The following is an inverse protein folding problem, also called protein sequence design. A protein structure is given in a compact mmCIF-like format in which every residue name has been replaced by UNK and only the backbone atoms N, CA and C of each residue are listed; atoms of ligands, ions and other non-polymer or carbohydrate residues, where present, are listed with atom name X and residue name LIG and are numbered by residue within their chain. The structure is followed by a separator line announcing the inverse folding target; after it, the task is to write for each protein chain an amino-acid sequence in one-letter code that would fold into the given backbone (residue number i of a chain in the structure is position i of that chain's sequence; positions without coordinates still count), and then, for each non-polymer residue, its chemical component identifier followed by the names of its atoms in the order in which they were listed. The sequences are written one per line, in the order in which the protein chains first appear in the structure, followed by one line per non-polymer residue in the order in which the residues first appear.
data_IF_164098332181
#
_entry.id   IF_164098332181
#
_cell.length_a   1.000
_cell.length_b   1.000
_cell.length_c   1.000
_cell.angle_alpha   90.00
_cell.angle_beta   90.00
_cell.angle_gamma   90.00
#
_symmetry.space_group_name_H-M   'P 1'
#
loop_
_entity.id
_entity.type
_entity.pdbx_description
1 polymer ?
#
# COMPACT_ATOMS: atom_id res chain seq x y z
N UNK A 1 35.48 -6.03 -36.65
CA UNK A 1 33.84 -5.85 -36.48
C UNK A 1 34.52 -3.67 -36.18
N UNK A 2 33.55 -3.22 -37.32
CA UNK A 2 34.02 -1.69 -37.26
C UNK A 2 33.73 -0.86 -35.96
N UNK A 3 34.06 -0.05 -35.66
CA UNK A 3 33.85 0.96 -34.46
C UNK A 3 32.69 1.79 -34.20
N UNK A 4 32.24 2.02 -35.77
CA UNK A 4 30.71 2.82 -35.85
C UNK A 4 29.57 1.74 -35.77
N UNK A 5 29.91 0.27 -36.05
CA UNK A 5 28.97 -0.67 -35.77
C UNK A 5 28.45 -1.08 -34.13
N UNK A 6 29.71 -1.09 -33.78
CA UNK A 6 30.27 -0.97 -32.20
C UNK A 6 29.37 -0.08 -31.30
N UNK A 7 30.11 1.27 -31.45
CA UNK A 7 28.79 2.54 -31.10
C UNK A 7 27.37 2.49 -31.35
N UNK A 8 26.84 2.34 -32.45
CA UNK A 8 25.65 2.38 -33.15
C UNK A 8 24.77 1.10 -31.96
N UNK A 9 25.63 0.00 -31.70
CA UNK A 9 25.20 -1.01 -30.91
C UNK A 9 24.68 -0.79 -29.48
N UNK A 10 26.00 -0.15 -28.90
CA UNK A 10 26.30 0.28 -27.67
C UNK A 10 25.25 1.54 -27.73
N UNK A 11 24.72 2.15 -27.96
CA UNK A 11 23.74 3.55 -28.64
C UNK A 11 22.50 2.31 -27.88
N UNK A 12 22.07 1.72 -29.06
CA UNK A 12 20.45 0.96 -28.77
C UNK A 12 20.35 0.01 -27.33
N UNK A 13 21.55 0.08 -26.75
CA UNK A 13 21.47 -0.68 -25.58
C UNK A 13 21.00 -0.03 -24.61
N UNK A 14 22.21 0.78 -24.36
CA UNK A 14 21.93 2.53 -23.39
C UNK A 14 20.17 2.60 -23.78
N UNK A 15 19.47 2.87 -24.74
CA UNK A 15 18.35 3.63 -24.76
C UNK A 15 17.12 2.23 -24.32
N UNK A 16 17.42 1.19 -24.75
CA UNK A 16 17.00 -0.04 -24.06
C UNK A 16 16.68 0.10 -22.95
N UNK A 17 18.02 0.28 -21.65
CA UNK A 17 18.15 0.38 -20.66
C UNK A 17 17.33 1.15 -20.38
N UNK A 18 17.60 2.91 -20.87
CA UNK A 18 16.69 3.55 -19.96
C UNK A 18 15.61 3.77 -20.13
N UNK A 19 14.78 2.62 -21.26
CA UNK A 19 13.33 2.62 -21.56
C UNK A 19 12.54 2.03 -20.14
N UNK A 20 13.33 0.78 -19.98
CA UNK A 20 13.06 -0.40 -19.30
C UNK A 20 13.21 0.13 -17.42
N UNK A 21 14.45 0.62 -17.34
CA UNK A 21 14.18 1.56 -15.96
C UNK A 21 13.87 2.95 -15.85
N UNK A 22 13.40 3.44 -16.76
CA UNK A 22 12.59 4.86 -16.61
C UNK A 22 10.99 4.44 -16.89
N UNK A 23 10.62 2.99 -17.68
CA UNK A 23 9.58 2.77 -17.51
C UNK A 23 8.98 2.43 -16.31
N UNK A 24 10.03 1.23 -15.14
CA UNK A 24 9.78 0.97 -14.13
C UNK A 24 9.88 1.96 -12.99
N UNK A 25 10.50 3.17 -13.14
CA UNK A 25 10.31 4.41 -12.47
C UNK A 25 9.28 5.00 -12.15
N UNK A 26 8.28 4.83 -13.34
CA UNK A 26 7.50 5.63 -13.62
C UNK A 26 6.07 4.72 -13.00
N UNK A 27 5.90 3.41 -12.94
CA UNK A 27 4.91 2.30 -12.48
C UNK A 27 5.86 2.12 -10.92
N UNK A 28 6.68 2.45 -10.72
CA UNK A 28 6.75 2.17 -8.98
C UNK A 28 6.39 3.37 -8.36
N UNK A 29 6.50 4.87 -8.83
CA UNK A 29 5.49 6.14 -8.61
C UNK A 29 4.61 5.80 -8.56
N UNK A 30 3.40 5.39 -9.41
CA UNK A 30 2.25 5.07 -9.48
C UNK A 30 1.51 4.15 -9.04
N UNK A 31 2.76 2.65 -8.24
CA UNK A 31 1.70 2.27 -7.15
C UNK A 31 2.11 2.45 -5.93
N UNK A 32 3.12 3.18 -5.48
CA UNK A 32 3.29 3.65 -3.92
C UNK A 32 2.07 4.56 -3.70
N UNK A 33 2.24 5.65 -4.98
CA UNK A 33 0.61 6.48 -4.93
C UNK A 33 -0.24 6.46 -4.64
N UNK A 34 -1.02 5.41 -5.26
CA UNK A 34 -1.95 4.55 -5.84
C UNK A 34 -2.17 3.58 -4.00
N UNK A 35 -1.37 2.78 -4.07
CA UNK A 35 -1.27 2.40 -2.39
C UNK A 35 -1.58 3.66 -1.01
N UNK A 36 -1.08 4.37 -1.27
CA UNK A 36 -1.66 5.98 -0.28
C UNK A 36 -2.87 6.38 -0.49
N UNK A 37 -2.43 6.78 -1.21
CA UNK A 37 -4.18 7.24 -1.75
C UNK A 37 -5.34 6.51 -1.51
N UNK A 38 -5.40 4.79 -1.90
CA UNK A 38 -6.19 3.84 -1.17
C UNK A 38 -6.05 4.12 0.77
N UNK A 39 -5.17 3.49 0.97
CA UNK A 39 -5.23 4.28 2.68
C UNK A 39 -5.87 5.32 3.14
N UNK A 40 -5.47 6.29 2.28
CA UNK A 40 -5.92 7.50 2.83
C UNK A 40 -7.55 7.73 3.02
N UNK A 41 -8.16 7.32 1.55
CA UNK A 41 -9.57 7.38 1.17
C UNK A 41 -9.89 6.22 2.25
N UNK A 42 -9.50 5.32 2.14
CA UNK A 42 -10.19 4.21 3.12
C UNK A 42 -10.33 4.68 4.81
N UNK A 43 -9.16 4.75 5.49
CA UNK A 43 -9.27 5.89 6.68
C UNK A 43 -10.40 7.14 6.73
N UNK A 44 -9.89 7.54 5.65
CA UNK A 44 -11.39 9.05 5.56
C UNK A 44 -12.85 8.35 5.60
N UNK A 45 -12.79 7.25 5.17
CA UNK A 45 -14.47 7.24 4.80
C UNK A 45 -14.66 6.19 6.44
N UNK A 46 -14.03 5.94 7.16
CA UNK A 46 -14.45 5.14 8.26
C UNK A 46 -14.37 6.53 9.65
N UNK A 47 -15.74 6.65 10.47
CA UNK A 47 -16.13 7.13 11.21
C UNK A 47 -15.52 6.51 12.83
N UNK A 48 -15.05 7.68 13.42
CA UNK A 48 -15.00 7.38 14.76
C UNK A 48 -16.24 6.94 15.55
N UNK A 49 -16.95 5.78 16.20
CA UNK A 49 -18.19 5.60 16.86
C UNK A 49 -18.61 4.80 15.18
N UNK A 50 -18.23 4.44 14.82
CA UNK A 50 -18.76 3.27 13.57
C UNK A 50 -18.90 1.80 14.36
N UNK A 51 -19.30 0.90 13.85
CA UNK A 51 -19.24 -0.54 14.13
C UNK A 51 -18.46 -1.30 13.73
N UNK A 52 -17.54 -2.05 13.84
CA UNK A 52 -16.60 -3.12 13.39
C UNK A 52 -16.94 -3.61 12.21
N UNK A 53 -18.02 -4.51 12.47
CA UNK A 53 -18.08 -5.74 11.80
C UNK A 53 -18.36 -5.75 10.28
N UNK A 54 -18.60 -4.85 9.78
CA UNK A 54 -18.41 -4.70 7.75
C UNK A 54 -16.92 -3.82 7.57
N UNK A 55 -15.76 -3.21 8.40
CA UNK A 55 -14.82 -2.89 8.05
C UNK A 55 -13.96 -3.52 7.17
N UNK A 56 -13.83 -5.27 7.60
CA UNK A 56 -12.65 -5.66 6.76
C UNK A 56 -13.42 -6.22 5.61
N UNK A 57 -14.50 -6.52 5.42
CA UNK A 57 -15.04 -6.74 4.09
C UNK A 57 -15.44 -5.15 3.03
N UNK A 58 -15.09 -4.54 3.49
CA UNK A 58 -14.82 -3.38 3.01
C UNK A 58 -13.83 -2.61 2.41
N UNK A 59 -13.13 -3.72 3.45
CA UNK A 59 -11.06 -2.66 3.35
C UNK A 59 -11.46 -4.04 2.29
N UNK A 60 -11.48 -5.44 2.18
CA UNK A 60 -11.03 -6.14 1.11
C UNK A 60 -11.64 -5.84 -0.35
N UNK A 61 -12.75 -5.28 -0.29
CA UNK A 61 -13.45 -5.02 -1.57
C UNK A 61 -12.95 -3.48 -2.27
N UNK A 62 -12.23 -2.91 -1.45
CA UNK A 62 -11.04 -2.32 -2.04
C UNK A 62 -9.94 -2.21 -2.21
N UNK A 63 -9.33 -3.76 -2.05
CA UNK A 63 -8.30 -4.09 -2.75
C UNK A 63 -7.11 -4.33 -1.38
N UNK A 64 -7.69 -3.91 -0.34
CA UNK A 64 -6.49 -4.65 0.64
C UNK A 64 -6.14 -5.70 0.66
N UNK A 65 -4.74 -5.84 1.20
CA UNK A 65 -4.07 -7.21 1.51
C UNK A 65 -4.79 -7.68 2.75
N UNK A 66 -5.23 -9.24 1.97
CA UNK A 66 -5.67 -10.02 2.89
C UNK A 66 -4.85 -10.72 3.81
N UNK A 67 -3.69 -11.06 3.76
CA UNK A 67 -2.75 -11.34 4.51
C UNK A 67 -2.26 -10.60 5.65
N UNK A 68 -2.21 -9.56 5.57
CA UNK A 68 -1.74 -7.88 6.31
C UNK A 68 -3.25 -7.53 6.77
N UNK A 69 -4.06 -7.59 6.48
CA UNK A 69 -5.42 -6.85 6.94
C UNK A 69 -6.26 -7.92 7.89
N UNK A 70 -6.27 -8.06 8.90
CA UNK A 70 -6.71 -8.66 10.35
C UNK A 70 -7.28 -8.28 11.52
N UNK A 71 -7.82 -8.57 12.64
CA UNK A 71 -8.15 -7.84 13.21
C UNK A 71 -6.87 -8.50 14.21
N UNK A 72 -6.27 -7.80 15.17
CA UNK A 72 -5.24 -8.15 16.41
C UNK A 72 -5.95 -7.47 17.69
N UNK A 73 -6.11 -8.93 18.73
CA UNK A 73 -6.98 -8.78 19.35
C UNK A 73 -6.32 -7.94 20.58
N UNK A 74 -6.61 -7.07 21.26
CA UNK A 74 -5.40 -6.68 22.59
C UNK A 74 -5.83 -7.95 23.61
N UNK A 75 -4.48 -7.31 24.90
CA UNK A 75 -4.69 -7.81 25.87
C UNK A 75 -5.70 -7.24 26.38
N UNK A 76 -6.16 -8.36 27.23
CA UNK A 76 -7.61 -8.04 28.14
C UNK A 76 -7.49 -6.25 28.59
N UNK A 77 -8.58 -5.92 28.04
CA UNK A 77 -8.71 -4.30 28.64
C UNK A 77 -7.98 -3.13 27.64
N UNK A 78 -6.93 -3.44 26.75
CA UNK A 78 -6.60 -3.45 25.18
C UNK A 78 -7.93 -3.07 24.29
N UNK A 79 -7.76 -2.08 23.44
CA UNK A 79 -8.37 -1.81 21.95
C UNK A 79 -7.44 -2.72 21.18
N UNK A 80 -9.03 -3.60 20.75
CA UNK A 80 -8.33 -4.35 19.35
C UNK A 80 -7.80 -3.80 18.40
N UNK A 81 -6.64 -3.88 17.42
CA UNK A 81 -6.22 -3.21 16.30
C UNK A 81 -6.70 -3.57 14.94
N UNK A 82 -6.86 -3.13 13.97
CA UNK A 82 -6.87 -3.41 12.84
C UNK A 82 -6.06 -2.82 11.77
N UNK A 83 -5.11 -3.18 11.42
CA UNK A 83 -4.01 -2.48 10.15
C UNK A 83 -4.59 -3.15 8.81
N UNK A 84 -5.35 -2.18 8.33
CA UNK A 84 -5.53 -2.03 6.81
C UNK A 84 -4.80 -1.77 5.70
N UNK A 85 -3.84 -2.77 5.12
CA UNK A 85 -2.86 -2.82 4.60
C UNK A 85 -3.39 -2.48 3.08
N UNK A 86 -2.34 -1.69 2.42
CA UNK A 86 -2.31 -1.63 0.76
C UNK A 86 -0.27 -1.90 0.52
N UNK A 87 -0.21 -2.48 -0.60
CA UNK A 87 0.85 -2.53 -1.10
C UNK A 87 1.30 -1.85 -2.28
N UNK A 88 2.09 -0.92 -2.30
CA UNK A 88 2.92 -0.49 -3.59
C UNK A 88 3.86 -0.63 -4.36
N UNK A 89 4.42 -0.67 -5.02
CA UNK A 89 5.16 -1.28 -5.94
C UNK A 89 6.37 -2.42 -4.98
N UNK A 90 6.84 -2.37 -3.53
CA UNK A 90 7.54 -3.40 -3.46
C UNK A 90 6.38 -3.90 -2.12
N UNK A 91 7.38 -5.27 -1.77
CA UNK A 91 6.28 -6.04 -0.98
C UNK A 91 6.86 -5.39 0.86
N UNK A 92 7.50 -4.40 0.73
CA UNK A 92 7.75 -3.80 2.10
C UNK A 92 7.50 -2.46 1.95
N UNK A 93 7.39 -1.58 0.74
CA UNK A 93 6.21 -0.35 0.67
C UNK A 93 4.60 -0.34 1.12
N UNK A 94 4.27 -0.21 2.27
CA UNK A 94 3.25 -0.58 3.21
C UNK A 94 2.14 0.60 2.94
N UNK A 95 1.69 0.82 3.08
CA UNK A 95 0.70 2.00 3.74
C UNK A 95 -0.82 1.58 4.02
N UNK A 96 -0.87 1.92 5.46
CA UNK A 96 -1.95 1.15 6.00
C UNK A 96 -2.54 2.40 6.97
N UNK A 97 -3.75 1.98 7.21
CA UNK A 97 -5.30 2.59 8.13
C UNK A 97 -4.97 1.77 9.16
N UNK A 98 -4.61 2.44 10.42
CA UNK A 98 -4.29 1.69 11.64
C UNK A 98 -5.50 2.06 12.16
N UNK A 99 -6.51 1.31 12.70
CA UNK A 99 -7.49 0.98 13.31
C UNK A 99 -7.56 0.57 14.60
N UNK A 100 -7.62 1.99 15.89
CA UNK A 100 -7.90 0.55 17.14
C UNK A 100 -9.57 0.85 17.28
N UNK A 101 -9.62 -0.40 17.70
CA UNK A 101 -11.38 -0.40 18.08
C UNK A 101 -11.74 -1.27 19.62
N UNK A 102 -12.41 -0.68 20.72
CA UNK A 102 -12.72 -1.09 21.56
C UNK A 102 -14.32 -1.90 21.81
N UNK A 103 -14.98 -2.46 22.01
CA UNK A 103 -16.23 -2.95 22.52
C UNK A 103 -16.86 -3.59 21.30
N UNK A 104 -16.41 -3.33 20.10
CA UNK A 104 -16.86 -3.39 18.60
C UNK A 104 -17.22 -2.33 17.81
N UNK A 105 -16.62 -1.04 18.76
CA UNK A 105 -16.72 0.33 18.25
C UNK A 105 -15.13 0.65 17.49
N UNK A 106 -15.21 1.76 16.84
CA UNK A 106 -14.07 2.51 16.30
C UNK A 106 -13.93 3.57 17.41
N UNK A 107 -12.64 3.49 17.95
CA UNK A 107 -12.16 4.51 18.89
C UNK A 107 -10.90 5.62 18.29
N UNK A 108 -10.32 5.27 17.02
CA UNK A 108 -8.89 5.53 16.53
C UNK A 108 -9.29 5.06 15.09
N UNK A 109 -8.46 6.21 14.47
CA UNK A 109 -8.03 5.88 13.20
C UNK A 109 -7.33 6.49 12.53
N UNK A 110 -6.09 5.86 11.96
CA UNK A 110 -4.79 6.82 11.41
C UNK A 110 -4.34 6.46 9.95
N UNK A 111 -3.41 6.80 9.57
CA UNK A 111 -2.97 6.43 8.44
C UNK A 111 -1.59 6.51 8.94
N UNK A 112 -0.77 5.18 8.61
CA UNK A 112 0.48 4.88 8.83
C UNK A 112 1.25 4.22 8.05
N UNK A 113 2.26 4.36 7.56
CA UNK A 113 3.41 4.07 6.78
C UNK A 113 4.85 3.58 7.60
N UNK A 114 4.27 1.88 6.51
CA UNK A 114 5.57 0.79 6.85
C UNK A 114 6.45 0.94 5.32
N UNK A 115 7.90 1.18 5.59
CA UNK A 115 9.20 1.16 4.66
C UNK A 115 9.80 -0.66 4.77
#
# INVERSE_FOLDING_TARGET
MTLKKLLANLGKITVAIMIVFGGFAIWVNHAEQSALTQATNFCSNISIGQQVDAILEQAWAVGADKRHTRWVTGEAGKADWLPVTFIGAGVFSRHFCSIDAQDGIVITKQVKFMD
#
